data_IF_028620571578
#
_entry.id   IF_028620571578
#
_cell.length_a   1.000
_cell.length_b   1.000
_cell.length_c   1.000
_cell.angle_alpha   90.00
_cell.angle_beta   90.00
_cell.angle_gamma   90.00
#
_symmetry.space_group_name_H-M   'P 1'
#
loop_
_entity.id
_entity.type
_entity.pdbx_description
1 polymer ?
#
# COMPACT_ATOMS: atom_id res chain seq x y z
N UNK A 1 -26.07 30.11 33.43
CA UNK A 1 -25.40 29.04 34.00
C UNK A 1 -26.36 27.91 33.72
N UNK A 2 -27.99 27.77 33.64
CA UNK A 2 -28.63 26.43 33.68
C UNK A 2 -28.66 26.30 31.45
N UNK A 3 -28.91 26.82 30.83
CA UNK A 3 -28.80 27.22 29.62
C UNK A 3 -27.76 26.53 28.68
N UNK A 4 -26.47 27.00 29.54
CA UNK A 4 -24.84 26.31 28.85
C UNK A 4 -25.11 24.88 29.31
N UNK A 5 -24.96 24.52 30.10
CA UNK A 5 -25.15 23.13 30.44
C UNK A 5 -25.53 22.53 29.90
N UNK A 6 -27.19 22.73 29.54
CA UNK A 6 -27.50 21.58 28.39
C UNK A 6 -27.03 21.56 27.10
N UNK A 7 -26.40 22.66 26.74
CA UNK A 7 -25.54 22.72 25.63
C UNK A 7 -24.64 22.15 25.16
N UNK A 8 -23.47 21.73 26.35
CA UNK A 8 -22.13 21.42 26.14
C UNK A 8 -22.69 19.37 26.66
N UNK A 9 -23.92 19.22 27.12
CA UNK A 9 -23.85 17.79 27.29
C UNK A 9 -24.54 17.53 25.70
N UNK A 10 -25.54 17.84 25.32
CA UNK A 10 -26.14 17.79 24.41
C UNK A 10 -24.53 17.72 23.03
N UNK A 11 -23.79 18.71 23.09
CA UNK A 11 -22.39 18.44 22.08
C UNK A 11 -21.35 17.49 22.07
N UNK A 12 -21.41 17.42 23.65
CA UNK A 12 -20.72 15.54 24.20
C UNK A 12 -21.44 14.96 23.18
N UNK A 13 -22.72 14.77 23.98
CA UNK A 13 -23.13 13.58 22.92
C UNK A 13 -23.56 13.25 22.21
N UNK A 14 -23.91 14.07 21.02
CA UNK A 14 -23.45 14.35 19.67
C UNK A 14 -22.03 14.14 19.25
N UNK A 15 -21.14 14.46 19.58
CA UNK A 15 -19.64 14.00 19.49
C UNK A 15 -19.38 12.61 19.71
N UNK A 16 -20.11 12.16 20.75
CA UNK A 16 -19.93 10.66 20.72
C UNK A 16 -20.35 9.21 20.00
N UNK A 17 -22.02 9.45 19.36
CA UNK A 17 -22.70 9.14 18.64
C UNK A 17 -21.86 9.48 17.08
N UNK A 18 -21.53 10.41 17.32
CA UNK A 18 -20.67 10.79 15.60
C UNK A 18 -19.47 9.99 15.02
N UNK A 19 -18.51 9.90 16.37
CA UNK A 19 -17.55 9.21 16.63
C UNK A 19 -17.91 7.79 16.30
N UNK A 20 -18.68 6.85 16.92
CA UNK A 20 -18.88 5.49 17.32
C UNK A 20 -19.72 5.27 16.12
N UNK A 21 -20.86 5.74 15.76
CA UNK A 21 -21.34 5.58 14.55
C UNK A 21 -21.19 5.67 13.55
N UNK A 22 -20.55 6.93 13.37
CA UNK A 22 -19.71 7.37 11.50
C UNK A 22 -18.09 6.60 11.55
N UNK A 23 -17.76 5.96 12.69
CA UNK A 23 -16.53 4.68 12.65
C UNK A 23 -17.43 3.47 11.85
N UNK A 24 -18.25 3.29 12.46
CA UNK A 24 -19.29 2.03 12.36
C UNK A 24 -19.53 1.92 10.81
N UNK A 25 -20.28 3.08 10.40
CA UNK A 25 -20.52 3.45 9.34
C UNK A 25 -19.44 4.00 7.93
N UNK A 26 -18.47 4.09 8.19
CA UNK A 26 -17.01 4.59 7.40
C UNK A 26 -16.70 3.19 7.24
N UNK A 27 -16.55 1.62 7.89
CA UNK A 27 -15.92 0.51 7.73
C UNK A 27 -16.71 0.22 6.69
N UNK A 28 -18.23 0.25 6.79
CA UNK A 28 -19.37 -0.60 6.35
C UNK A 28 -19.00 0.36 4.84
N UNK A 29 -18.88 1.53 4.77
CA UNK A 29 -19.17 2.31 3.36
C UNK A 29 -17.28 1.82 2.77
N UNK A 30 -16.18 1.76 3.31
CA UNK A 30 -14.95 1.54 2.99
C UNK A 30 -15.06 -0.04 1.83
N UNK A 31 -15.56 -0.72 2.94
CA UNK A 31 -15.71 -2.24 2.27
C UNK A 31 -16.88 -2.69 1.57
N UNK A 32 -17.45 -2.04 1.82
CA UNK A 32 -18.98 -2.68 0.49
C UNK A 32 -18.83 -0.95 -1.08
N UNK A 33 -19.91 -0.24 -0.52
CA UNK A 33 -19.60 1.01 -1.23
C UNK A 33 -18.25 1.14 -2.42
N UNK A 34 -17.70 1.87 -1.88
CA UNK A 34 -16.29 2.18 -2.08
C UNK A 34 -15.46 1.21 -2.66
N UNK A 35 -15.42 -0.19 -2.30
CA UNK A 35 -14.40 -1.15 -3.22
C UNK A 35 -15.86 -1.41 -4.53
N UNK A 36 -17.08 -1.44 -4.24
CA UNK A 36 -17.89 -1.80 -5.26
C UNK A 36 -17.22 -0.54 -6.50
N UNK A 37 -17.80 0.83 -6.09
CA UNK A 37 -17.75 1.72 -6.95
C UNK A 37 -16.13 1.65 -7.77
N UNK A 38 -15.18 1.65 -7.17
CA UNK A 38 -13.92 1.66 -7.29
C UNK A 38 -13.51 0.34 -8.50
N UNK A 39 -14.16 -0.83 -8.21
CA UNK A 39 -13.88 -1.94 -8.81
C UNK A 39 -15.00 -1.85 -10.39
N UNK A 40 -16.09 -1.34 -10.24
CA UNK A 40 -17.11 -1.20 -11.28
C UNK A 40 -15.58 0.36 -12.03
N UNK A 41 -15.90 1.29 -11.73
CA UNK A 41 -15.09 2.33 -12.04
C UNK A 41 -13.81 2.01 -13.18
N UNK A 42 -13.26 1.00 -12.59
CA UNK A 42 -11.79 0.14 -12.83
C UNK A 42 -12.53 -0.57 -14.15
N UNK A 43 -13.15 -1.50 -14.10
CA UNK A 43 -13.85 -2.44 -14.88
C UNK A 43 -14.96 -1.69 -16.13
N UNK A 44 -15.29 -0.32 -15.74
CA UNK A 44 -15.83 0.41 -16.72
C UNK A 44 -15.02 1.67 -17.41
N UNK A 45 -13.92 1.40 -16.93
CA UNK A 45 -12.64 2.32 -17.50
C UNK A 45 -13.00 3.99 -17.52
N UNK A 46 -13.18 4.39 -16.10
CA UNK A 46 -13.62 5.49 -15.87
C UNK A 46 -12.40 6.71 -15.96
N UNK A 47 -12.27 7.86 -16.10
CA UNK A 47 -11.19 8.71 -15.66
C UNK A 47 -10.95 8.33 -14.41
N UNK A 48 -9.67 8.54 -13.97
CA UNK A 48 -9.02 8.91 -12.65
C UNK A 48 -10.07 9.54 -11.73
N UNK A 49 -10.04 10.72 -12.22
CA UNK A 49 -10.92 12.56 -11.88
C UNK A 49 -11.90 11.88 -11.23
N UNK A 50 -13.01 10.75 -12.31
CA UNK A 50 -14.14 10.13 -11.83
C UNK A 50 -14.35 9.53 -10.64
N UNK A 51 -13.49 8.33 -10.72
CA UNK A 51 -13.07 7.33 -9.61
C UNK A 51 -13.24 8.32 -8.19
N UNK A 52 -12.42 9.46 -7.94
CA UNK A 52 -11.99 9.79 -6.80
C UNK A 52 -13.09 10.76 -6.96
N UNK A 53 -13.78 11.58 -8.15
CA UNK A 53 -14.83 12.26 -7.75
C UNK A 53 -16.48 11.19 -6.94
N UNK A 54 -16.10 10.00 -7.29
CA UNK A 54 -17.62 9.30 -7.11
C UNK A 54 -17.37 8.68 -5.35
N UNK A 55 -15.44 8.80 -5.32
CA UNK A 55 -15.48 8.20 -3.83
C UNK A 55 -15.53 9.56 -2.92
N UNK A 56 -15.14 10.48 -3.35
CA UNK A 56 -15.61 11.64 -2.62
C UNK A 56 -17.25 12.15 -2.44
N UNK A 57 -17.76 11.66 -3.26
CA UNK A 57 -18.98 11.90 -3.25
C UNK A 57 -19.21 11.13 -2.19
N UNK A 58 -19.49 9.47 -2.17
CA UNK A 58 -19.44 8.57 -1.14
C UNK A 58 -18.93 8.75 0.55
N UNK A 59 -18.01 10.06 0.54
CA UNK A 59 -17.34 10.59 1.36
C UNK A 59 -18.04 11.34 2.29
N UNK A 60 -18.78 12.48 0.89
CA UNK A 60 -19.56 13.62 1.36
C UNK A 60 -20.45 12.88 2.09
N UNK A 61 -21.55 11.89 1.19
CA UNK A 61 -23.13 11.37 1.19
C UNK A 61 -22.53 10.72 2.98
N UNK A 62 -21.52 9.64 3.28
CA UNK A 62 -21.43 9.42 4.09
C UNK A 62 -20.94 10.36 5.51
N UNK A 63 -20.21 11.57 5.15
CA UNK A 63 -20.32 12.76 6.49
C UNK A 63 -21.48 13.47 6.61
N UNK A 64 -22.81 13.58 5.76
CA UNK A 64 -23.88 14.30 6.07
C UNK A 64 -24.57 12.80 6.38
N UNK A 65 -24.66 11.72 6.39
CA UNK A 65 -25.51 10.54 6.58
C UNK A 65 -24.91 10.33 8.26
N UNK A 66 -23.82 10.56 8.36
CA UNK A 66 -22.97 10.10 9.94
C UNK A 66 -23.65 11.30 11.01
N UNK A 67 -23.60 12.74 10.14
CA UNK A 67 -23.86 14.05 10.97
C UNK A 67 -25.30 14.06 11.59
N UNK A 68 -26.48 13.37 10.12
CA UNK A 68 -27.85 13.00 10.72
C UNK A 68 -27.95 12.38 11.85
N UNK A 69 -27.36 10.97 11.45
CA UNK A 69 -27.63 9.89 12.51
C UNK A 69 -27.13 10.41 13.97
N UNK A 70 -25.90 10.65 14.27
CA UNK A 70 -25.53 11.73 15.15
C UNK A 70 -26.70 12.46 16.05
N UNK A 71 -27.15 13.18 15.23
CA UNK A 71 -28.16 14.21 15.50
C UNK A 71 -29.10 13.79 16.22
N UNK A 72 -29.76 12.28 14.95
CA UNK A 72 -30.77 11.94 15.63
C UNK A 72 -30.41 11.19 16.78
N UNK A 73 -29.68 10.46 16.85
CA UNK A 73 -29.20 9.53 17.80
C UNK A 73 -29.05 10.26 19.51
N UNK A 74 -28.30 12.02 18.95
CA UNK A 74 -28.02 12.73 20.73
C UNK A 74 -29.20 13.30 20.92
N UNK A 75 -30.48 13.40 20.03
CA UNK A 75 -32.03 14.26 19.92
C UNK A 75 -33.09 13.21 20.94
N UNK A 76 -32.65 12.16 20.51
CA UNK A 76 -32.78 10.93 20.85
C UNK A 76 -32.72 10.58 22.50
N UNK A 77 -31.62 10.62 22.30
CA UNK A 77 -30.34 10.76 24.06
C UNK A 77 -31.13 11.42 24.71
N UNK A 78 -31.01 12.55 24.47
CA UNK A 78 -31.82 13.46 25.78
C UNK A 78 -33.17 13.74 25.56
N UNK A 79 -34.01 13.01 24.76
CA UNK A 79 -35.66 13.11 25.26
C UNK A 79 -36.01 11.82 25.77
N UNK A 80 -34.74 10.40 25.79
CA UNK A 80 -34.82 9.24 26.12
C UNK A 80 -35.57 9.64 27.75
N UNK A 81 -36.02 8.14 28.57
CA UNK A 81 -35.76 7.96 30.11
C UNK A 81 -34.84 7.13 30.42
N UNK A 82 -34.60 6.44 31.38
CA UNK A 82 -33.31 6.03 31.86
C UNK A 82 -32.79 5.06 31.36
N UNK A 83 -33.41 4.42 30.04
CA UNK A 83 -33.25 3.42 29.84
C UNK A 83 -32.46 3.66 28.22
N UNK A 84 -33.19 4.29 27.54
CA UNK A 84 -32.51 5.50 26.59
C UNK A 84 -31.68 6.38 26.28
N UNK A 85 -31.32 6.47 27.69
CA UNK A 85 -30.02 7.64 27.96
C UNK A 85 -28.66 6.81 28.02
N UNK A 86 -28.39 5.66 28.55
CA UNK A 86 -27.67 4.99 28.57
C UNK A 86 -27.81 3.99 27.17
N UNK A 87 -28.47 3.09 27.41
CA UNK A 87 -28.47 1.83 25.98
C UNK A 87 -28.25 2.67 24.31
N UNK A 88 -28.51 3.84 24.15
CA UNK A 88 -28.44 4.14 22.69
C UNK A 88 -26.98 4.84 22.97
N UNK A 89 -25.98 5.48 23.25
CA UNK A 89 -24.62 6.14 24.16
C UNK A 89 -23.83 4.16 23.85
N UNK A 90 -24.07 3.27 24.28
CA UNK A 90 -24.49 1.76 24.39
C UNK A 90 -23.93 0.94 23.00
N UNK A 91 -25.32 1.19 22.48
CA UNK A 91 -25.27 0.61 21.24
C UNK A 91 -24.50 1.37 19.99
N UNK A 92 -24.36 2.58 20.05
CA UNK A 92 -23.41 3.31 19.32
C UNK A 92 -22.06 2.36 19.72
N UNK A 93 -21.47 2.53 21.06
CA UNK A 93 -20.18 1.97 20.93
C UNK A 93 -20.13 0.73 20.79
N UNK A 94 -20.80 -0.23 21.06
CA UNK A 94 -21.10 -1.83 20.61
C UNK A 94 -21.01 -1.95 19.24
N UNK A 95 -21.58 -1.43 17.96
CA UNK A 95 -21.22 -1.14 16.63
C UNK A 95 -19.47 -0.41 15.99
N UNK A 96 -19.48 0.25 17.19
CA UNK A 96 -18.15 0.89 16.84
C UNK A 96 -16.54 -0.38 17.45
N UNK A 97 -17.21 -0.78 18.71
CA UNK A 97 -16.29 -2.21 18.63
C UNK A 97 -16.61 -3.28 17.56
N UNK A 98 -17.87 -3.51 17.18
CA UNK A 98 -17.95 -4.44 16.16
C UNK A 98 -17.22 -4.02 14.78
N UNK A 99 -17.36 -3.02 14.28
CA UNK A 99 -16.14 -2.11 13.50
C UNK A 99 -14.70 -2.56 13.83
N UNK A 100 -14.12 -2.30 15.00
CA UNK A 100 -13.12 -2.52 15.57
C UNK A 100 -13.05 -3.98 15.59
N UNK A 101 -13.30 -4.64 16.03
CA UNK A 101 -13.01 -6.12 15.76
C UNK A 101 -13.29 -6.47 14.14
N UNK A 102 -14.01 -6.26 12.91
CA UNK A 102 -13.69 -6.54 12.22
C UNK A 102 -12.58 -6.13 12.13
N UNK A 103 -11.87 -5.01 11.89
CA UNK A 103 -10.51 -4.46 11.54
C UNK A 103 -9.31 -5.29 12.39
N UNK A 104 -9.49 -5.95 13.12
CA UNK A 104 -8.51 -6.66 14.03
C UNK A 104 -8.92 -7.97 13.45
N UNK A 105 -9.84 -8.64 12.53
CA UNK A 105 -9.97 -9.77 12.35
C UNK A 105 -9.66 -10.09 10.97
N UNK A 106 -8.24 -9.76 10.58
CA UNK A 106 -7.76 -9.99 8.82
C UNK A 106 -8.16 -11.16 7.93
N UNK A 107 -8.70 -11.89 8.72
CA UNK A 107 -9.10 -12.84 7.54
C UNK A 107 -10.75 -13.06 7.33
N UNK A 108 -11.31 -11.60 7.36
CA UNK A 108 -13.05 -11.69 6.80
C UNK A 108 -12.23 -10.55 5.76
N UNK A 109 -11.28 -9.78 5.64
CA UNK A 109 -10.67 -8.81 4.55
C UNK A 109 -10.27 -9.50 3.61
N UNK A 110 -9.46 -10.81 3.52
CA UNK A 110 -8.33 -11.36 2.82
C UNK A 110 -9.27 -12.08 1.79
N UNK A 111 -9.28 -11.99 0.34
CA UNK A 111 -9.76 -12.46 -0.58
C UNK A 111 -9.47 -13.97 -0.39
N UNK A 112 -10.47 -15.01 -0.35
CA UNK A 112 -10.76 -16.36 -0.28
C UNK A 112 -8.97 -17.05 -1.22
N UNK A 113 -9.45 -16.37 -2.50
CA UNK A 113 -8.31 -17.40 -3.36
C UNK A 113 -6.63 -16.44 -3.37
N UNK A 114 -6.77 -15.29 -2.42
CA UNK A 114 -4.93 -15.43 -2.69
C UNK A 114 -4.46 -16.06 -2.25
N UNK A 115 -3.99 -17.24 -3.35
CA UNK A 115 -2.85 -17.75 -3.84
C UNK A 115 -1.28 -17.74 -2.64
N UNK A 116 -0.38 -18.86 -1.84
CA UNK A 116 0.44 -18.31 -1.24
C UNK A 116 1.87 -18.79 -2.35
N UNK A 117 2.47 -18.48 -2.51
CA UNK A 117 4.08 -18.02 -3.96
C UNK A 117 5.24 -18.49 -3.18
N UNK A 118 5.56 -19.12 -3.39
CA UNK A 118 7.22 -19.73 -2.84
C UNK A 118 7.87 -19.09 -3.71
N UNK A 119 9.12 -18.59 -2.84
CA UNK A 119 10.38 -18.05 -4.03
C UNK A 119 11.56 -19.02 -2.86
N UNK A 120 12.53 -19.43 -3.55
CA UNK A 120 13.45 -20.54 -3.16
C UNK A 120 14.85 -19.25 -3.49
N UNK A 121 15.76 -19.11 -2.82
CA UNK A 121 16.72 -18.26 -3.20
C UNK A 121 18.08 -18.91 -1.95
N UNK A 122 19.01 -19.25 -2.72
CA UNK A 122 20.33 -19.75 -1.86
C UNK A 122 20.08 -20.74 -0.63
N UNK A 123 18.66 -21.75 -1.20
CA UNK A 123 18.32 -23.01 -0.83
C UNK A 123 17.35 -22.78 0.42
N UNK A 124 16.85 -21.18 1.34
CA UNK A 124 15.49 -21.07 1.96
C UNK A 124 14.73 -21.10 1.28
N UNK A 125 13.30 -21.17 1.23
CA UNK A 125 12.22 -21.20 1.05
C UNK A 125 11.32 -20.22 1.24
N UNK A 126 11.20 -19.07 0.90
CA UNK A 126 9.99 -18.21 0.69
C UNK A 126 8.33 -18.54 0.65
N UNK A 127 7.72 -18.46 1.74
CA UNK A 127 5.92 -18.83 1.06
C UNK A 127 5.76 -16.96 1.52
N UNK A 128 4.68 -16.42 1.00
CA UNK A 128 4.27 -15.14 0.93
C UNK A 128 2.92 -15.49 1.34
N UNK A 129 2.04 -14.75 2.42
CA UNK A 129 0.68 -15.20 1.88
C UNK A 129 0.05 -13.84 3.29
N UNK A 130 -1.24 -14.56 3.68
CA UNK A 130 -2.03 -12.88 4.29
C UNK A 130 -0.94 -13.25 5.92
N UNK A 131 -1.96 -12.41 6.55
CA UNK A 131 -1.85 -12.27 7.86
C UNK A 131 -2.26 -13.81 8.76
N UNK A 132 -1.43 -14.45 9.15
CA UNK A 132 -1.86 -16.12 9.66
C UNK A 132 -2.26 -15.55 11.20
N UNK A 133 -3.32 -16.39 11.48
CA UNK A 133 -3.89 -16.38 12.73
C UNK A 133 -3.47 -18.19 12.95
N UNK A 134 -3.71 -17.97 15.00
CA UNK A 134 -3.44 -19.30 15.46
C UNK A 134 -3.47 -20.23 14.92
N UNK A 135 -4.75 -20.74 14.22
CA UNK A 135 -4.66 -22.19 13.48
C UNK A 135 -3.85 -22.19 12.30
N UNK A 136 -3.56 -21.35 11.72
CA UNK A 136 -2.34 -21.18 10.52
C UNK A 136 -1.10 -21.49 11.07
N UNK A 137 -0.91 -20.55 11.73
CA UNK A 137 0.61 -20.76 12.78
C UNK A 137 0.80 -22.53 12.94
N UNK A 138 -0.22 -22.92 13.66
CA UNK A 138 0.11 -24.57 14.08
C UNK A 138 -0.07 -25.09 12.93
N UNK A 139 -0.57 -24.81 11.78
CA UNK A 139 -0.52 -25.10 10.35
C UNK A 139 0.98 -25.54 9.90
N UNK A 140 1.24 -24.51 9.76
CA UNK A 140 2.79 -23.29 9.23
C UNK A 140 3.64 -24.54 10.26
N UNK A 141 3.61 -24.84 11.50
CA UNK A 141 4.56 -25.70 11.72
C UNK A 141 4.50 -27.37 11.96
N UNK A 142 3.42 -27.58 11.71
CA UNK A 142 3.21 -29.04 10.99
C UNK A 142 3.77 -29.20 9.63
N UNK A 143 3.53 -28.05 8.89
CA UNK A 143 4.07 -28.06 7.69
C UNK A 143 5.63 -28.00 7.26
N UNK A 144 6.27 -27.86 8.69
CA UNK A 144 7.72 -27.56 8.54
C UNK A 144 8.62 -26.46 8.75
N UNK A 145 7.50 -25.48 8.51
CA UNK A 145 7.99 -24.18 8.51
C UNK A 145 9.08 -23.68 9.48
N UNK A 146 10.37 -23.26 9.40
CA UNK A 146 11.33 -22.99 10.51
C UNK A 146 10.68 -21.50 10.96
N UNK A 147 10.14 -20.52 10.80
CA UNK A 147 9.89 -19.12 11.08
C UNK A 147 8.44 -18.29 10.20
N UNK A 148 7.89 -17.59 11.06
CA UNK A 148 7.22 -16.24 10.74
C UNK A 148 8.36 -15.19 10.47
N UNK A 149 7.85 -14.46 9.44
CA UNK A 149 8.24 -13.07 9.26
C UNK A 149 7.30 -12.38 8.91
N UNK A 150 7.24 -11.53 10.05
CA UNK A 150 6.08 -10.13 9.84
C UNK A 150 6.76 -9.35 9.50
N UNK A 151 5.90 -8.62 8.85
CA UNK A 151 6.01 -7.11 8.12
C UNK A 151 5.06 -6.12 8.84
N UNK A 152 4.44 -6.09 9.94
CA UNK A 152 3.85 -5.39 10.29
C UNK A 152 4.97 -4.43 11.31
N UNK A 153 3.93 -3.92 11.82
CA UNK A 153 4.73 -2.63 12.15
C UNK A 153 4.41 -1.66 13.20
N UNK A 154 5.09 -1.68 14.28
CA UNK A 154 4.15 -1.06 15.76
C UNK A 154 3.63 0.33 15.59
N UNK A 155 4.43 0.96 14.60
CA UNK A 155 3.63 2.90 14.40
C UNK A 155 2.27 2.84 13.58
N UNK A 156 2.12 1.88 13.00
CA UNK A 156 0.60 1.70 12.14
C UNK A 156 -0.45 1.16 13.27
N UNK A 157 -0.26 2.34 13.96
CA UNK A 157 -1.61 2.30 14.44
C UNK A 157 -3.48 2.62 14.63
N UNK A 158 -4.05 1.94 14.65
CA UNK A 158 -4.52 1.22 15.73
C UNK A 158 -3.89 -0.30 15.94
N UNK A 159 -4.13 -0.86 14.54
CA UNK A 159 -4.46 -2.27 14.19
C UNK A 159 -3.24 -3.14 14.34
N UNK A 160 -2.20 -2.78 13.84
CA UNK A 160 -0.83 -3.56 13.61
C UNK A 160 -0.33 -3.66 15.25
N UNK A 161 -0.17 -2.99 15.87
CA UNK A 161 0.63 -3.51 17.33
C UNK A 161 -0.23 -4.32 18.11
N UNK A 162 -1.79 -4.21 18.03
CA UNK A 162 -2.46 -5.38 18.57
C UNK A 162 -2.21 -6.70 18.18
N UNK A 163 -2.05 -6.84 16.60
CA UNK A 163 -2.41 -7.72 15.63
C UNK A 163 -1.10 -8.85 15.92
N UNK A 164 0.45 -7.89 16.03
CA UNK A 164 1.56 -8.23 16.42
C UNK A 164 1.55 -8.87 17.68
N UNK A 165 1.05 -8.15 18.90
CA UNK A 165 1.29 -8.91 20.23
C UNK A 165 0.41 -9.91 20.04
N UNK A 166 -0.78 -10.52 19.34
CA UNK A 166 -1.39 -11.43 19.25
C UNK A 166 -0.37 -12.68 18.38
N UNK A 167 0.03 -12.16 17.71
CA UNK A 167 1.00 -13.22 16.61
C UNK A 167 2.19 -13.28 17.74
N UNK A 168 2.88 -12.61 18.40
CA UNK A 168 3.98 -13.57 19.05
C UNK A 168 3.53 -14.30 20.25
N UNK A 169 2.26 -14.01 20.93
CA UNK A 169 1.41 -15.14 21.97
C UNK A 169 1.42 -16.35 21.06
N UNK A 170 0.55 -16.11 19.78
CA UNK A 170 0.06 -17.43 19.25
C UNK A 170 1.54 -18.41 18.71
N UNK A 171 2.29 -17.27 17.94
CA UNK A 171 3.54 -18.02 17.61
C UNK A 171 4.64 -19.09 18.75
N UNK A 172 4.23 -18.05 20.02
CA UNK A 172 5.13 -19.17 20.90
C UNK A 172 4.47 -20.12 21.39
N UNK A 173 3.08 -20.08 21.50
CA UNK A 173 2.43 -21.15 21.82
C UNK A 173 1.98 -22.18 20.71
N UNK A 174 1.99 -21.90 19.04
CA UNK A 174 2.87 -23.02 18.23
C UNK A 174 3.80 -23.44 18.18
N UNK A 175 5.07 -23.39 19.26
CA UNK A 175 6.27 -23.52 19.11
C UNK A 175 6.86 -22.81 17.61
N UNK A 176 6.63 -21.93 16.87
CA UNK A 176 6.86 -21.44 15.55
C UNK A 176 7.92 -19.99 16.09
N UNK A 177 8.93 -19.82 15.73
CA UNK A 177 9.81 -18.76 15.94
C UNK A 177 9.27 -17.72 15.09
N UNK A 178 9.05 -16.22 15.33
CA UNK A 178 8.45 -15.13 15.15
C UNK A 178 9.67 -14.39 14.84
N UNK A 179 10.24 -13.92 13.64
CA UNK A 179 10.88 -13.20 12.82
C UNK A 179 10.07 -11.24 12.32
N UNK A 180 10.52 -10.77 13.58
CA UNK A 180 9.70 -9.19 13.22
C UNK A 180 10.63 -8.80 11.83
N UNK A 181 10.60 -8.15 11.34
CA UNK A 181 10.91 -7.13 10.23
C UNK A 181 10.19 -6.31 10.03
N UNK A 182 10.25 -5.01 10.78
CA UNK A 182 8.57 -4.15 10.53
C UNK A 182 9.12 -3.42 9.22
N UNK A 183 7.75 -3.13 8.45
CA UNK A 183 7.79 -2.44 6.96
C UNK A 183 6.96 -1.52 7.32
N UNK A 184 7.61 -0.08 6.76
CA UNK A 184 6.45 1.28 7.17
C UNK A 184 6.15 1.39 5.19
N UNK A 185 4.88 1.71 5.13
CA UNK A 185 4.43 1.22 3.37
C UNK A 185 5.08 2.87 2.75
N UNK A 186 5.19 3.88 3.81
CA UNK A 186 5.71 4.78 3.09
C UNK A 186 7.10 5.64 3.21
N UNK A 187 8.21 4.69 3.80
CA UNK A 187 9.88 4.86 4.04
C UNK A 187 10.57 4.46 3.46
N UNK A 188 11.23 4.48 2.68
CA UNK A 188 12.43 4.44 1.96
C UNK A 188 13.42 3.58 2.36
N UNK A 189 13.85 4.15 3.92
CA UNK A 189 14.33 3.59 5.17
C UNK A 189 14.20 2.33 6.06
N UNK A 190 13.92 1.32 4.77
CA UNK A 190 13.92 -0.38 5.15
C UNK A 190 15.33 -1.05 5.43
N UNK A 191 16.70 -0.34 5.86
CA UNK A 191 17.71 -0.64 5.86
C UNK A 191 18.22 -2.14 6.79
N UNK A 192 17.46 -2.17 7.78
CA UNK A 192 17.06 -2.78 8.76
C UNK A 192 16.93 -4.19 8.21
N UNK A 193 16.12 -4.28 7.34
CA UNK A 193 15.40 -5.51 6.82
C UNK A 193 16.51 -6.19 5.56
N UNK A 194 17.65 -4.96 5.24
CA UNK A 194 17.98 -5.96 4.21
C UNK A 194 19.34 -6.52 4.92
N UNK A 195 19.77 -6.18 5.84
CA UNK A 195 20.23 -6.87 7.26
C UNK A 195 20.28 -8.19 7.81
N UNK A 196 18.76 -8.06 7.63
CA UNK A 196 18.40 -9.21 8.29
C UNK A 196 18.10 -10.32 7.62
N UNK A 197 17.84 -10.12 6.30
CA UNK A 197 17.63 -10.86 5.29
C UNK A 197 19.03 -11.42 4.70
N UNK A 198 20.00 -10.64 5.12
CA UNK A 198 21.30 -11.06 4.63
C UNK A 198 21.62 -11.90 5.60
N UNK A 199 21.74 -11.98 6.74
CA UNK A 199 21.41 -12.77 7.69
C UNK A 199 21.20 -14.16 7.91
N UNK A 200 19.34 -14.29 7.25
CA UNK A 200 18.82 -15.28 6.81
C UNK A 200 19.07 -16.14 6.14
N UNK A 201 19.95 -14.86 4.80
CA UNK A 201 20.19 -15.85 3.38
C UNK A 201 21.72 -16.41 4.00
N UNK A 202 22.37 -16.06 4.50
CA UNK A 202 23.63 -16.84 5.11
C UNK A 202 23.56 -18.32 5.82
N UNK A 203 22.02 -18.02 6.43
CA UNK A 203 22.10 -19.74 7.06
C UNK A 203 21.84 -20.72 6.06
N UNK A 204 21.63 -20.19 4.86
CA UNK A 204 21.45 -21.29 3.69
C UNK A 204 20.60 -22.19 3.85
N UNK A 205 19.41 -22.03 4.85
CA UNK A 205 18.54 -23.42 4.70
C UNK A 205 17.41 -23.19 5.65
N UNK A 206 16.14 -23.07 5.57
CA UNK A 206 14.54 -23.08 6.68
C UNK A 206 13.89 -22.61 5.23
N UNK A 207 12.69 -22.91 6.10
CA UNK A 207 11.22 -22.38 5.28
C UNK A 207 10.24 -21.39 5.64
N UNK A 208 10.48 -20.10 5.26
CA UNK A 208 9.52 -18.91 6.44
C UNK A 208 8.51 -18.52 5.42
N UNK A 209 7.82 -18.10 6.18
CA UNK A 209 6.21 -17.73 5.61
C UNK A 209 5.95 -16.71 5.93
N UNK A 210 6.25 -15.65 5.04
CA UNK A 210 6.37 -13.84 5.22
C UNK A 210 4.57 -13.09 4.62
N UNK A 211 4.56 -12.71 6.19
CA UNK A 211 3.09 -11.79 5.39
C UNK A 211 3.78 -10.40 6.16
N UNK A 212 2.30 -9.55 5.27
CA UNK A 212 1.90 -8.53 6.41
C UNK A 212 0.60 -8.24 6.83
N UNK A 213 0.01 -7.62 6.75
CA UNK A 213 -1.73 -6.83 6.69
C UNK A 213 -2.83 -7.14 6.05
N UNK A 214 -2.15 -7.38 4.99
CA UNK A 214 -3.24 -7.80 3.64
C UNK A 214 -2.57 -8.81 2.51
N UNK A 215 -0.75 -8.87 3.05
CA UNK A 215 -0.04 -9.49 1.74
C UNK A 215 0.31 -9.26 0.52
N UNK A 216 -0.20 -7.99 0.05
CA UNK A 216 0.00 -7.26 -1.25
C UNK A 216 1.34 -6.71 -1.08
N UNK A 217 1.33 -4.73 -0.63
CA UNK A 217 2.10 -4.25 -1.16
C UNK A 217 3.81 -4.64 -0.50
N UNK A 218 3.91 -4.52 0.52
CA UNK A 218 5.12 -4.57 1.74
C UNK A 218 5.30 -6.18 1.40
N UNK A 219 4.84 -7.11 1.15
CA UNK A 219 5.29 -8.28 0.79
C UNK A 219 6.45 -8.37 -0.65
N UNK A 220 5.26 -7.74 -1.44
CA UNK A 220 6.12 -8.07 -2.95
C UNK A 220 7.27 -7.14 -2.49
N UNK A 221 7.38 -5.92 -2.37
CA UNK A 221 8.02 -5.31 -2.18
C UNK A 221 9.78 -6.01 -1.30
N UNK A 222 9.34 -6.81 -0.52
CA UNK A 222 10.04 -7.63 0.14
C UNK A 222 10.71 -9.18 -0.28
N UNK A 223 9.79 -9.12 -1.28
CA UNK A 223 9.99 -10.18 -2.66
C UNK A 223 11.26 -9.84 -3.18
N UNK A 224 10.76 -8.87 -4.11
CA UNK A 224 11.97 -7.52 -4.73
C UNK A 224 13.32 -7.24 -4.10
N UNK A 225 13.42 -7.25 -2.78
CA UNK A 225 14.47 -7.20 -2.24
C UNK A 225 15.24 -8.50 -2.18
N UNK A 226 14.37 -9.38 -1.66
CA UNK A 226 14.97 -10.84 -1.81
C UNK A 226 15.65 -11.19 -2.91
N UNK A 227 15.16 -10.81 -4.33
CA UNK A 227 15.45 -11.11 -5.42
C UNK A 227 16.83 -10.84 -5.82
N UNK A 228 16.99 -9.41 -5.25
CA UNK A 228 18.03 -8.36 -5.07
C UNK A 228 19.11 -9.17 -4.54
N UNK A 229 19.23 -9.69 -3.57
CA UNK A 229 20.31 -10.20 -2.50
C UNK A 229 20.71 -11.35 -3.35
N UNK A 230 19.59 -12.13 -4.04
CA UNK A 230 19.66 -13.32 -4.52
C UNK A 230 20.78 -13.62 -5.80
N UNK A 231 20.71 -12.50 -6.25
CA UNK A 231 21.62 -12.30 -7.76
C UNK A 231 20.72 -13.15 -8.66
N UNK A 232 19.53 -13.79 -8.70
CA UNK A 232 18.84 -14.00 -9.71
C UNK A 232 18.10 -12.63 -10.32
N UNK A 233 18.14 -12.12 -11.15
CA UNK A 233 17.44 -11.37 -12.44
C UNK A 233 16.16 -11.38 -12.63
N UNK A 234 15.46 -13.04 -12.14
CA UNK A 234 14.49 -13.53 -12.49
C UNK A 234 13.07 -13.00 -11.55
N UNK A 235 12.95 -11.27 -11.67
CA UNK A 235 11.45 -11.26 -10.95
C UNK A 235 10.65 -12.09 -11.86
N UNK A 236 9.60 -12.79 -10.26
CA UNK A 236 8.59 -13.43 -10.91
C UNK A 236 8.05 -12.28 -10.37
N UNK A 237 7.23 -12.13 -11.85
CA UNK A 237 5.97 -11.04 -11.89
C UNK A 237 5.29 -11.34 -10.90
N UNK A 238 4.58 -10.27 -10.08
CA UNK A 238 3.85 -10.72 -8.76
C UNK A 238 2.44 -11.30 -9.47
N UNK A 239 1.88 -12.30 -8.61
CA UNK A 239 0.22 -13.32 -9.29
C UNK A 239 -0.55 -12.40 -9.58
N UNK A 240 -1.47 -12.35 -10.01
CA UNK A 240 -2.22 -11.56 -11.00
C UNK A 240 -3.65 -10.91 -9.60
N UNK A 241 -3.26 -9.46 -9.75
CA UNK A 241 -4.11 -8.77 -8.71
C UNK A 241 -3.60 -8.90 -7.24
N UNK A 242 -2.33 -9.89 -7.14
CA UNK A 242 -1.93 -9.38 -5.84
C UNK A 242 -0.97 -7.89 -5.42
N UNK A 243 -0.49 -7.09 -6.58
CA UNK A 243 0.13 -5.83 -6.40
C UNK A 243 -0.65 -4.70 -6.98
N UNK A 244 -0.54 -3.49 -7.02
CA UNK A 244 -0.53 -2.19 -7.55
C UNK A 244 0.04 -1.73 -8.76
N UNK A 245 -0.21 -1.88 -9.63
CA UNK A 245 0.37 -1.50 -10.84
C UNK A 245 0.29 -0.24 -11.74
N UNK A 246 1.08 -0.12 -12.55
CA UNK A 246 1.04 1.58 -13.27
C UNK A 246 -0.02 1.49 -14.50
N UNK A 247 -0.78 0.10 -14.37
CA UNK A 247 -2.25 -0.19 -15.44
C UNK A 247 -3.52 0.60 -14.99
N UNK A 248 -3.45 -0.01 -13.26
CA UNK A 248 -4.15 0.72 -12.70
C UNK A 248 -4.78 2.04 -12.16
N UNK A 249 -3.65 3.12 -12.59
CA UNK A 249 -3.88 4.39 -12.32
C UNK A 249 -3.16 5.06 -13.61
N UNK A 250 -3.68 6.41 -13.48
CA UNK A 250 -4.01 7.19 -14.95
C UNK A 250 -2.96 8.18 -14.85
N UNK A 251 -2.76 8.77 -13.41
CA UNK A 251 -1.59 9.48 -12.74
C UNK A 251 -1.34 9.57 -11.86
N UNK A 252 0.02 10.35 -10.95
CA UNK A 252 0.21 10.49 -9.70
C UNK A 252 0.13 12.05 -9.70
N UNK A 253 0.67 12.19 -8.29
CA UNK A 253 0.06 13.58 -7.79
C UNK A 253 0.43 14.58 -8.37
N UNK A 254 1.67 14.61 -9.20
CA UNK A 254 2.54 15.35 -10.04
C UNK A 254 2.36 15.18 -10.88
N UNK A 255 1.26 14.78 -12.10
CA UNK A 255 0.65 14.84 -13.11
C UNK A 255 0.28 13.12 -13.21
N UNK A 256 -0.20 13.48 -14.83
CA UNK A 256 -0.62 12.55 -15.47
C UNK A 256 0.65 11.11 -16.05
N UNK A 257 -0.11 9.76 -16.10
CA UNK A 257 0.57 8.71 -16.85
C UNK A 257 0.26 8.43 -17.83
N UNK A 258 1.52 8.62 -18.80
CA UNK A 258 1.18 7.96 -20.23
C UNK A 258 1.70 6.99 -20.87
N UNK A 259 0.89 5.91 -21.32
CA UNK A 259 1.02 5.12 -22.08
C UNK A 259 2.11 5.31 -23.67
N UNK A 260 3.31 4.87 -23.64
CA UNK A 260 3.94 5.20 -24.40
C UNK A 260 3.77 3.95 -25.50
N UNK A 261 3.54 2.66 -25.20
CA UNK A 261 3.91 1.59 -25.63
C UNK A 261 3.27 0.60 -24.88
N UNK A 262 3.41 -0.68 -25.26
CA UNK A 262 3.11 -2.04 -24.46
C UNK A 262 3.95 -2.25 -23.37
N UNK A 263 3.87 -2.33 -22.00
CA UNK A 263 4.31 -2.27 -20.81
C UNK A 263 5.46 -1.18 -21.12
N UNK A 264 5.40 0.37 -21.47
CA UNK A 264 6.45 1.44 -21.20
C UNK A 264 5.45 2.73 -21.27
N UNK A 265 5.90 3.32 -19.98
CA UNK A 265 4.68 4.25 -19.02
C UNK A 265 6.04 5.22 -18.94
N UNK A 266 5.43 5.83 -19.27
CA UNK A 266 5.78 7.84 -19.16
C UNK A 266 5.08 8.79 -18.05
N UNK A 267 5.65 8.44 -17.11
CA UNK A 267 5.57 8.90 -15.77
C UNK A 267 5.85 10.45 -15.35
N UNK A 268 5.21 11.42 -14.15
CA UNK A 268 5.71 12.26 -13.85
C UNK A 268 6.76 11.52 -12.25
N UNK A 269 7.75 12.80 -11.48
CA UNK A 269 8.11 11.55 -10.39
C UNK A 269 7.67 11.51 -9.37
N UNK A 270 7.68 10.15 -8.72
CA UNK A 270 6.36 9.80 -7.89
C UNK A 270 6.65 10.31 -6.53
N UNK A 271 5.47 10.42 -5.41
CA UNK A 271 5.88 10.53 -4.18
C UNK A 271 6.39 9.06 -3.59
N UNK A 272 6.72 9.01 -2.62
CA UNK A 272 7.33 8.05 -1.47
C UNK A 272 6.52 6.77 -1.92
N UNK A 273 5.07 6.94 -1.42
CA UNK A 273 3.51 6.29 -1.20
C UNK A 273 3.82 5.63 -2.66
N UNK A 274 3.68 6.57 -3.82
CA UNK A 274 3.42 6.38 -4.98
C UNK A 274 4.90 5.16 -5.67
N UNK A 275 5.68 5.68 -5.38
CA UNK A 275 7.22 4.80 -5.63
C UNK A 275 7.11 3.47 -4.90
N UNK A 276 6.72 3.83 -3.52
CA UNK A 276 6.63 2.19 -3.25
C UNK A 276 5.20 1.41 -3.62
N UNK A 277 4.24 1.76 -3.78
CA UNK A 277 3.32 1.05 -4.32
C UNK A 277 3.01 0.67 -5.60
N UNK A 278 4.01 1.80 -6.80
CA UNK A 278 2.97 1.26 -8.33
C UNK A 278 4.49 1.19 -9.07
N UNK A 279 5.49 1.39 -8.20
CA UNK A 279 6.95 1.14 -8.96
C UNK A 279 8.01 -0.21 -8.43
N UNK A 280 8.07 0.17 -7.04
CA UNK A 280 8.89 -1.02 -6.47
C UNK A 280 7.94 -2.64 -6.01
N UNK A 281 6.26 -2.33 -5.92
CA UNK A 281 5.47 -3.75 -5.91
C UNK A 281 5.67 -4.84 -6.74
N UNK A 282 6.32 -4.44 -7.80
CA UNK A 282 6.60 -6.01 -8.58
C UNK A 282 6.20 -5.58 -10.05
N UNK A 283 5.70 -4.51 -10.22
CA UNK A 283 5.30 -4.06 -11.33
C UNK A 283 6.15 -3.55 -13.06
N UNK A 284 7.20 -2.96 -12.15
CA UNK A 284 8.41 -2.37 -13.21
C UNK A 284 9.65 -3.06 -12.90
N UNK A 285 10.15 -3.45 -14.22
CA UNK A 285 11.46 -4.19 -14.33
C UNK A 285 12.11 -2.91 -14.38
N UNK A 286 12.53 -2.07 -15.16
CA UNK A 286 13.08 -1.04 -15.42
C UNK A 286 12.81 0.28 -15.55
N UNK A 287 13.60 1.39 -15.03
CA UNK A 287 13.68 2.93 -14.34
C UNK A 287 14.14 3.59 -14.71
N UNK A 288 13.33 4.88 -15.69
CA UNK A 288 14.41 6.00 -16.67
C UNK A 288 14.06 6.83 -15.72
N UNK A 289 14.85 7.66 -15.75
CA UNK A 289 15.06 9.03 -15.10
C UNK A 289 15.49 10.04 -16.40
N UNK A 290 14.64 10.98 -16.66
CA UNK A 290 14.83 12.31 -17.51
C UNK A 290 15.66 13.44 -16.69
N UNK A 291 15.81 13.10 -15.40
CA UNK A 291 16.01 14.31 -14.62
C UNK A 291 17.47 14.77 -14.93
N UNK A 292 17.97 15.47 -15.02
CA UNK A 292 19.30 16.80 -15.45
C UNK A 292 19.79 17.00 -13.91
N UNK A 293 21.25 16.47 -13.91
CA UNK A 293 22.16 16.58 -12.94
C UNK A 293 22.63 18.17 -13.05
N UNK A 294 22.85 18.88 -13.78
CA UNK A 294 23.05 20.42 -14.10
C UNK A 294 21.91 21.27 -13.61
N UNK A 295 20.89 20.62 -13.50
CA UNK A 295 19.76 21.33 -12.45
C UNK A 295 19.68 21.22 -11.19
N UNK A 296 20.51 21.78 -10.41
CA UNK A 296 20.50 22.33 -8.82
C UNK A 296 19.62 21.55 -8.50
N UNK A 297 18.17 21.46 -8.63
CA UNK A 297 16.93 21.22 -7.57
C UNK A 297 16.49 19.38 -7.93
N UNK A 298 17.34 19.34 -9.25
CA UNK A 298 17.22 17.42 -9.43
C UNK A 298 18.04 17.26 -8.51
N UNK A 299 19.15 17.46 -8.52
CA UNK A 299 20.15 16.23 -7.48
C UNK A 299 19.97 16.13 -6.25
N UNK A 300 18.80 16.37 -5.33
CA UNK A 300 18.30 15.82 -4.27
C UNK A 300 17.88 14.52 -4.60
N UNK A 301 16.71 14.52 -5.62
CA UNK A 301 15.76 13.50 -6.33
C UNK A 301 16.63 12.66 -7.12
N UNK A 302 17.63 13.17 -7.51
CA UNK A 302 18.88 12.23 -8.39
C UNK A 302 19.42 11.08 -7.18
N UNK A 303 19.80 11.83 -6.39
CA UNK A 303 20.70 10.97 -5.03
C UNK A 303 19.77 9.93 -4.47
N UNK A 304 18.37 10.47 -4.41
CA UNK A 304 17.45 9.78 -3.64
C UNK A 304 16.64 8.42 -4.66
N UNK A 305 16.55 9.13 -5.60
CA UNK A 305 16.68 7.53 -7.00
C UNK A 305 17.65 7.02 -7.10
N UNK A 306 19.06 7.27 -7.04
CA UNK A 306 19.78 6.31 -6.97
C UNK A 306 19.81 5.09 -5.93
N UNK A 307 19.74 5.90 -4.77
CA UNK A 307 19.96 4.99 -3.32
C UNK A 307 18.60 4.10 -3.82
N UNK A 308 17.49 4.46 -3.53
CA UNK A 308 16.14 3.68 -3.90
C UNK A 308 16.54 2.30 -4.81
N UNK A 309 16.82 2.76 -6.37
CA UNK A 309 16.90 1.62 -7.14
C UNK A 309 18.04 0.91 -7.23
N UNK A 310 19.34 1.64 -6.31
CA UNK A 310 20.45 0.35 -6.16
C UNK A 310 19.88 -0.61 -4.72
N UNK A 311 19.56 -0.01 -3.77
CA UNK A 311 18.93 -0.62 -2.73
C UNK A 311 17.74 -1.83 -3.23
N UNK A 312 16.50 -1.34 -3.80
CA UNK A 312 16.07 -2.71 -4.59
C UNK A 312 16.04 -2.90 -5.84
N UNK A 313 17.23 -2.87 -6.06
CA UNK A 313 17.72 -3.18 -7.11
C UNK A 313 17.20 -3.18 -8.30
N UNK A 314 16.80 -1.93 -8.62
CA UNK A 314 15.51 -1.82 -9.94
C UNK A 314 16.55 -1.13 -10.80
N UNK A 315 16.71 -1.77 -12.05
CA UNK A 315 17.92 -1.07 -13.11
C UNK A 315 16.99 -0.02 -13.01
N UNK A 316 18.32 1.01 -13.41
CA UNK A 316 17.54 2.72 -13.07
C UNK A 316 19.10 3.03 -14.27
N UNK A 317 18.46 3.68 -16.14
CA UNK A 317 19.14 4.34 -16.41
C UNK A 317 18.56 5.90 -16.34
N UNK A 318 19.48 6.85 -16.75
CA UNK A 318 19.35 7.81 -16.90
C UNK A 318 19.96 8.43 -17.81
N UNK A 319 19.30 9.82 -18.20
CA UNK A 319 19.09 10.15 -19.70
C UNK A 319 19.20 11.77 -19.35
N UNK A 320 20.13 13.01 -19.27
CA UNK A 320 19.56 13.92 -18.81
C UNK A 320 18.65 14.26 -19.98
N UNK A 321 17.82 14.59 -20.12
CA UNK A 321 16.92 14.68 -21.53
C UNK A 321 17.11 16.29 -21.82
N UNK A 322 17.25 16.96 -20.96
CA UNK A 322 17.49 18.60 -21.37
C UNK A 322 18.89 19.03 -21.42
N UNK A 323 19.62 18.47 -21.37
CA UNK A 323 21.19 18.67 -21.80
C UNK A 323 21.67 17.93 -22.90
N UNK A 324 20.95 17.02 -23.59
CA UNK A 324 21.17 16.09 -24.14
C UNK A 324 20.76 16.71 -25.88
N UNK A 325 21.49 16.42 -26.98
CA UNK A 325 21.52 16.52 -27.85
C UNK A 325 20.72 15.83 -28.97
N UNK A 326 20.18 16.40 -30.29
CA UNK A 326 19.28 15.61 -30.87
C UNK A 326 19.54 13.97 -31.39
N UNK A 327 20.77 14.03 -31.75
CA UNK A 327 21.42 12.39 -31.88
C UNK A 327 21.87 11.59 -30.58
N UNK A 328 21.85 12.34 -29.55
CA UNK A 328 21.92 11.75 -28.24
C UNK A 328 20.50 11.05 -27.83
N UNK A 329 19.66 11.80 -28.07
CA UNK A 329 18.05 11.84 -27.69
C UNK A 329 17.47 10.90 -28.71
N UNK A 330 17.99 10.90 -29.74
CA UNK A 330 17.98 9.34 -30.51
C UNK A 330 18.35 8.37 -30.28
N UNK A 331 19.77 7.81 -29.52
CA UNK A 331 20.37 6.88 -29.22
C UNK A 331 19.12 6.39 -27.93
N UNK A 332 19.11 7.69 -26.87
CA UNK A 332 18.43 7.08 -25.96
C UNK A 332 17.31 6.59 -26.06
N UNK A 333 16.34 7.25 -26.89
CA UNK A 333 15.13 6.09 -27.11
C UNK A 333 15.17 4.98 -27.48
N UNK A 334 16.31 4.40 -28.62
CA UNK A 334 16.73 3.18 -29.11
C UNK A 334 17.03 2.48 -27.92
N UNK A 335 17.74 3.01 -26.93
CA UNK A 335 18.34 2.12 -25.48
C UNK A 335 16.87 2.07 -24.76
N UNK A 336 16.17 2.47 -24.84
CA UNK A 336 14.90 2.76 -23.48
C UNK A 336 13.85 1.62 -24.42
N UNK A 337 13.93 1.54 -25.60
CA UNK A 337 13.28 0.53 -26.38
C UNK A 337 13.31 -0.79 -26.05
N UNK A 338 14.52 -0.88 -25.65
CA UNK A 338 15.19 -2.43 -25.05
C UNK A 338 15.38 -2.68 -24.36
N UNK A 339 15.18 -1.91 -23.09
CA UNK A 339 15.24 -2.05 -21.58
C UNK A 339 14.28 -3.69 -21.08
N UNK A 340 14.68 -4.43 -20.27
CA UNK A 340 13.56 -4.68 -19.96
C UNK A 340 11.88 -4.76 -19.02
N UNK A 341 10.87 -5.05 -19.77
CA UNK A 341 9.36 -4.64 -19.89
C UNK A 341 9.01 -5.42 -18.08
N UNK A 342 8.07 -4.55 -17.90
CA UNK A 342 7.66 -3.75 -18.20
C UNK A 342 8.55 -1.90 -17.35
N UNK A 343 8.89 -1.00 -18.20
CA UNK A 343 9.73 0.21 -18.35
C UNK A 343 8.95 1.31 -17.76
N UNK A 344 9.12 1.92 -16.66
CA UNK A 344 8.66 3.16 -16.24
C UNK A 344 9.88 3.80 -16.62
N UNK A 345 9.64 5.72 -17.22
CA UNK A 345 10.11 6.53 -17.74
C UNK A 345 9.70 7.61 -16.57
N UNK A 346 10.13 8.48 -16.05
CA UNK A 346 9.56 9.54 -15.49
C UNK A 346 10.67 10.91 -15.89
N UNK A 347 10.09 12.07 -15.98
CA UNK A 347 10.35 13.50 -16.10
C UNK A 347 10.11 14.12 -14.38
N UNK A 348 10.58 15.42 -14.15
CA UNK A 348 9.57 15.98 -12.69
C UNK A 348 8.80 16.19 -12.97
N UNK A 349 7.54 16.58 -13.64
CA UNK A 349 6.20 16.78 -13.79
C UNK A 349 5.49 16.51 -15.31
N UNK A 350 4.21 16.04 -15.45
CA UNK A 350 4.02 15.72 -16.78
C UNK A 350 3.51 16.75 -17.50
N UNK A 351 4.02 17.85 -16.84
CA UNK A 351 3.73 19.57 -17.11
C UNK A 351 5.06 19.83 -18.00
N UNK A 352 5.84 19.54 -17.60
CA UNK A 352 7.48 19.88 -17.93
C UNK A 352 7.80 19.46 -19.69
N UNK A 353 8.73 20.86 -20.32
CA UNK A 353 9.04 20.50 -21.34
C UNK A 353 9.50 19.00 -21.82
N UNK A 354 10.22 18.80 -20.84
CA UNK A 354 10.93 16.98 -20.77
C UNK A 354 10.15 16.36 -21.15
N UNK A 355 9.16 16.30 -20.23
CA UNK A 355 7.75 14.91 -20.66
C UNK A 355 6.82 14.97 -22.05
N UNK A 356 7.08 16.47 -22.39
CA UNK A 356 6.40 16.23 -23.69
C UNK A 356 7.45 16.27 -25.01
N UNK A 357 8.66 16.70 -24.80
CA UNK A 357 9.53 16.42 -25.76
C UNK A 357 9.90 14.56 -25.69
N UNK A 358 9.96 13.94 -24.65
CA UNK A 358 10.70 12.69 -24.74
C UNK A 358 9.37 12.01 -25.24
N UNK A 359 8.29 12.41 -24.85
CA UNK A 359 6.45 11.40 -25.65
C UNK A 359 6.42 11.84 -26.93
N UNK A 360 6.86 12.69 -27.63
CA UNK A 360 7.34 13.02 -29.55
C UNK A 360 8.12 11.84 -29.52
N UNK A 361 9.39 12.25 -29.00
CA UNK A 361 10.91 11.52 -29.42
C UNK A 361 10.51 9.97 -29.89
N UNK A 362 9.91 9.41 -28.42
CA UNK A 362 9.57 8.25 -28.55
C UNK A 362 8.66 7.43 -29.74
N UNK A 363 7.49 8.19 -30.07
CA UNK A 363 6.61 7.57 -30.53
C UNK A 363 7.20 7.80 -32.15
N UNK A 364 8.10 8.85 -32.70
CA UNK A 364 9.24 9.13 -33.70
C UNK A 364 10.10 7.94 -33.88
#
# INVERSE_FOLDING_TARGET
MKKERNSLKYAALFAWHWLCSGFFLGTLTLMGPVRRITDHARAAGWSETGEKAAVFALIGVLFFVSLLCARLLADKTAAAGKAGRYGLPAGALALALLALWFWLTPSLMIDRGMKSDAVIVSGTEFVFGPYPGEERLSGLKEEGYTAVISLLSPAVVPFEPVLLASEIEEAQEAGLPLIHLPMLPWISSNDHVEKALSELLAKGSGKYYVHCYLGKDRVNVFRRMLAGLSGDGAQAAPPPGSARTLYDIKSFERGAITVLAKDVFLMPYPTDEEFFGYVLNGSVASLVSLLDPANPENLSWIKKEKEIAAKYRLPLASYPWRSMDTAARKKAVEEIKRLKKPTAIHAFLSASPDYAEFKNAYRD
#
